data_IF_896869750336
#
_entry.id   IF_896869750336
#
_cell.length_a   1.000
_cell.length_b   1.000
_cell.length_c   1.000
_cell.angle_alpha   90.00
_cell.angle_beta   90.00
_cell.angle_gamma   90.00
#
_symmetry.space_group_name_H-M   'P 1'
#
loop_
_entity.id
_entity.type
_entity.pdbx_description
1 polymer ?
#
# COMPACT_ATOMS: atom_id res chain seq x y z
N UNK A 1 -4.85 -12.73 -8.38
CA UNK A 1 -3.72 -12.91 -8.68
C UNK A 1 -2.70 -14.21 -8.23
N UNK A 2 -2.14 -14.26 -7.30
CA UNK A 2 -1.82 -15.03 -6.80
C UNK A 2 -2.53 -16.44 -6.20
N UNK A 3 -3.62 -16.25 -6.32
CA UNK A 3 -4.68 -17.55 -5.99
C UNK A 3 -4.74 -18.29 -7.50
N UNK A 4 -4.79 -17.45 -7.94
CA UNK A 4 -5.46 -18.14 -9.97
C UNK A 4 -3.38 -18.42 -10.40
N UNK A 5 -2.15 -18.28 -9.69
CA UNK A 5 -1.38 -18.92 -10.16
C UNK A 5 -1.12 -20.06 -9.55
N UNK A 6 -1.08 -19.68 -8.17
CA UNK A 6 -1.36 -21.28 -7.85
C UNK A 6 -2.01 -22.27 -8.29
N UNK A 7 -3.40 -22.02 -8.89
CA UNK A 7 -4.36 -23.35 -9.29
C UNK A 7 -3.62 -23.45 -10.83
N UNK A 8 -3.12 -22.45 -11.83
CA UNK A 8 -2.89 -22.54 -12.96
C UNK A 8 -1.56 -23.74 -12.99
N UNK A 9 -0.66 -23.74 -11.49
CA UNK A 9 0.67 -24.59 -11.51
C UNK A 9 -0.07 -25.76 -10.68
N UNK A 10 -1.35 -25.92 -10.26
CA UNK A 10 -1.33 -27.33 -9.19
C UNK A 10 -1.16 -27.39 -7.99
N UNK A 11 -0.94 -25.68 -7.67
CA UNK A 11 -0.05 -25.60 -5.95
C UNK A 11 -1.05 -25.73 -5.14
N UNK A 12 -0.49 -25.85 -4.02
CA UNK A 12 -1.26 -25.09 -2.55
C UNK A 12 -1.00 -24.04 -2.30
N UNK A 13 -1.63 -23.15 -1.13
CA UNK A 13 -1.26 -21.48 -0.99
C UNK A 13 -0.01 -21.81 -0.15
N UNK A 14 0.43 -23.14 0.32
CA UNK A 14 1.83 -23.64 1.56
C UNK A 14 3.45 -23.17 0.39
N UNK A 15 2.89 -23.40 -0.84
CA UNK A 15 4.02 -23.98 -1.58
C UNK A 15 4.42 -22.20 -2.07
N UNK A 16 5.67 -22.27 -2.40
CA UNK A 16 5.74 -20.38 -3.14
C UNK A 16 6.02 -20.65 -4.61
N UNK A 17 5.54 -19.40 -5.35
CA UNK A 17 5.39 -20.11 -7.22
C UNK A 17 6.76 -20.13 -7.62
N UNK A 18 7.27 -19.03 -7.25
CA UNK A 18 8.73 -19.08 -7.51
C UNK A 18 9.54 -20.58 -7.47
N UNK A 19 9.76 -20.80 -6.29
CA UNK A 19 10.20 -21.68 -5.86
C UNK A 19 9.63 -23.11 -6.43
N UNK A 20 8.67 -23.53 -6.49
CA UNK A 20 7.74 -24.43 -7.07
C UNK A 20 7.90 -24.62 -8.53
N UNK A 21 8.27 -23.12 -9.35
CA UNK A 21 8.71 -23.36 -10.85
C UNK A 21 10.18 -23.93 -11.38
N UNK A 22 11.22 -23.30 -10.07
CA UNK A 22 12.38 -23.76 -10.45
C UNK A 22 12.84 -25.06 -9.97
N UNK A 23 12.28 -25.93 -9.43
CA UNK A 23 12.07 -27.48 -9.01
C UNK A 23 11.26 -28.14 -9.78
N UNK A 24 11.05 -27.45 -11.31
CA UNK A 24 10.52 -28.48 -12.08
C UNK A 24 11.86 -28.66 -13.19
N UNK A 25 11.63 -29.81 -14.16
CA UNK A 25 12.34 -30.39 -14.92
C UNK A 25 12.77 -29.03 -15.89
N UNK A 26 13.53 -28.99 -16.09
CA UNK A 26 14.07 -27.33 -17.34
C UNK A 26 12.95 -27.78 -18.60
N UNK A 27 12.76 -28.71 -19.43
CA UNK A 27 11.39 -28.03 -20.24
C UNK A 27 10.16 -27.47 -19.98
N UNK A 28 10.10 -27.60 -18.00
CA UNK A 28 8.55 -27.27 -17.83
C UNK A 28 8.82 -25.95 -17.18
N UNK A 29 9.61 -25.36 -17.14
CA UNK A 29 10.40 -24.25 -15.95
C UNK A 29 9.21 -23.56 -17.23
N UNK A 30 9.62 -23.23 -18.39
CA UNK A 30 9.13 -21.86 -19.89
C UNK A 30 7.92 -22.05 -19.87
N UNK A 31 7.13 -23.50 -20.04
CA UNK A 31 5.85 -23.18 -19.83
C UNK A 31 5.06 -23.12 -18.66
N UNK A 32 5.92 -23.24 -17.53
CA UNK A 32 5.18 -22.30 -16.09
C UNK A 32 5.15 -21.15 -15.95
N UNK A 33 6.51 -20.55 -16.29
CA UNK A 33 6.51 -19.31 -16.21
C UNK A 33 5.73 -18.65 -17.11
N UNK A 34 4.63 -19.16 -18.67
CA UNK A 34 4.68 -18.47 -19.34
C UNK A 34 3.05 -18.29 -18.98
N UNK A 35 2.67 -19.43 -18.27
CA UNK A 35 0.87 -19.20 -17.25
C UNK A 35 1.11 -18.46 -16.42
N UNK A 36 2.28 -17.90 -15.96
CA UNK A 36 2.17 -17.23 -14.87
C UNK A 36 2.43 -15.57 -15.27
N UNK A 37 2.98 -15.46 -16.47
CA UNK A 37 3.10 -13.89 -17.21
C UNK A 37 1.79 -13.96 -17.95
N UNK A 38 0.92 -14.59 -18.33
CA UNK A 38 -0.24 -14.73 -18.94
C UNK A 38 -1.64 -14.06 -17.85
N UNK A 39 -1.42 -14.64 -16.88
CA UNK A 39 -2.18 -14.39 -15.71
C UNK A 39 -1.74 -13.00 -14.96
N UNK A 40 -0.48 -12.81 -15.25
CA UNK A 40 -0.16 -11.59 -14.85
C UNK A 40 -0.61 -10.21 -15.32
N UNK A 41 -0.30 -10.47 -16.96
CA UNK A 41 -0.95 -9.50 -18.19
C UNK A 41 -2.39 -9.40 -18.18
N UNK A 42 -3.33 -10.39 -17.83
CA UNK A 42 -4.84 -10.20 -17.39
C UNK A 42 -5.17 -9.23 -16.31
N UNK A 43 -4.45 -9.62 -15.48
CA UNK A 43 -4.32 -8.88 -13.81
C UNK A 43 -4.07 -7.11 -14.13
N UNK A 44 -3.07 -7.04 -14.87
CA UNK A 44 -3.13 -5.98 -15.14
C UNK A 44 -3.60 -5.29 -16.38
N UNK A 45 -3.95 -5.62 -16.88
CA UNK A 45 -5.37 -5.20 -17.97
C UNK A 45 -6.84 -5.06 -17.37
N UNK A 46 -7.28 -5.64 -16.12
CA UNK A 46 -8.35 -5.48 -15.57
C UNK A 46 -8.00 -4.56 -14.28
N UNK A 47 -6.48 -4.32 -14.13
CA UNK A 47 -6.27 -3.35 -13.27
C UNK A 47 -7.22 -1.85 -13.35
N UNK A 48 -8.32 -1.72 -11.90
CA UNK A 48 -8.63 -0.50 -11.62
C UNK A 48 -8.12 0.21 -10.46
N UNK A 49 -7.79 1.69 -10.91
CA UNK A 49 -7.21 2.37 -9.86
C UNK A 49 -8.38 2.27 -8.75
N UNK A 50 -7.78 2.43 -7.46
CA UNK A 50 -8.36 3.08 -6.35
C UNK A 50 -9.05 4.07 -6.53
N UNK A 51 -10.37 4.40 -6.15
CA UNK A 51 -11.42 4.94 -6.03
C UNK A 51 -10.96 6.28 -5.17
N UNK A 52 -10.99 7.70 -6.18
CA UNK A 52 -10.38 8.96 -5.56
C UNK A 52 -8.63 9.26 -6.08
N UNK A 53 -8.00 8.04 -6.40
CA UNK A 53 -6.62 7.84 -6.35
C UNK A 53 -5.86 9.71 -7.58
N UNK A 54 -6.30 9.89 -8.88
CA UNK A 54 -5.95 10.81 -9.22
C UNK A 54 -6.31 11.83 -9.04
N UNK A 55 -7.34 11.90 -8.31
CA UNK A 55 -8.00 13.01 -7.46
C UNK A 55 -7.18 13.61 -5.92
N UNK A 56 -6.35 12.25 -5.82
CA UNK A 56 -6.15 12.83 -4.38
C UNK A 56 -4.30 13.29 -4.97
N UNK A 57 -3.46 12.30 -6.13
CA UNK A 57 -2.50 13.15 -6.97
C UNK A 57 -2.27 14.19 -7.61
N UNK A 58 -3.48 14.69 -8.07
CA UNK A 58 -3.76 16.00 -8.45
C UNK A 58 -3.41 17.07 -7.29
N UNK A 59 -4.49 16.89 -6.21
CA UNK A 59 -4.57 17.35 -4.92
C UNK A 59 -3.26 17.57 -4.36
N UNK A 60 -2.14 16.41 -3.97
CA UNK A 60 -0.67 16.72 -3.53
C UNK A 60 0.20 17.35 -4.77
N UNK A 61 0.26 17.34 -6.10
CA UNK A 61 0.64 17.70 -6.83
C UNK A 61 0.34 19.31 -7.02
N UNK A 62 -0.42 19.91 -6.57
CA UNK A 62 -0.82 21.44 -6.62
C UNK A 62 -0.79 21.71 -5.27
N UNK A 63 0.06 20.75 -4.55
CA UNK A 63 0.19 21.36 -2.66
C UNK A 63 1.83 21.83 -2.94
N UNK A 64 2.96 20.81 -3.78
CA UNK A 64 4.02 20.44 -3.62
C UNK A 64 4.10 19.30 -2.32
N UNK A 65 3.51 18.34 -2.40
CA UNK A 65 3.36 17.49 -1.17
C UNK A 65 4.35 15.94 -2.00
N UNK A 66 5.35 15.87 -1.33
CA UNK A 66 6.06 14.76 -1.87
C UNK A 66 5.09 12.98 -1.62
N UNK A 67 5.85 12.29 -2.55
CA UNK A 67 5.05 11.30 -2.70
C UNK A 67 5.76 10.13 -3.19
N UNK A 68 5.77 9.11 -2.32
CA UNK A 68 6.60 7.81 -2.36
C UNK A 68 5.69 6.30 -2.22
N UNK A 69 6.23 5.59 -3.12
CA UNK A 69 5.67 4.05 -2.94
C UNK A 69 6.57 3.25 -1.89
N UNK A 70 6.01 2.69 -1.06
CA UNK A 70 6.60 1.46 -0.45
C UNK A 70 5.27 0.27 -0.33
N UNK A 71 5.90 -1.13 -1.31
CA UNK A 71 5.07 -1.94 -2.03
C UNK A 71 6.21 -3.34 -1.69
N UNK A 72 4.92 -4.19 -1.31
CA UNK A 72 5.64 -5.68 -1.62
C UNK A 72 5.36 -6.58 -2.72
N UNK A 73 5.20 -5.78 -3.70
CA UNK A 73 5.40 -5.90 -5.42
C UNK A 73 6.69 -5.77 -5.95
N UNK A 74 6.82 -6.29 -6.90
CA UNK A 74 8.13 -5.89 -7.94
C UNK A 74 7.69 -5.17 -8.85
N UNK A 75 9.31 -4.09 -9.82
CA UNK A 75 8.84 -3.00 -10.08
C UNK A 75 8.24 -3.13 -12.01
N UNK A 76 7.71 -4.04 -11.87
CA UNK A 76 6.85 -4.17 -12.84
C UNK A 76 5.35 -4.04 -13.01
N UNK A 77 4.53 -4.69 -11.60
CA UNK A 77 3.43 -3.57 -11.54
C UNK A 77 3.54 -2.06 -10.93
N UNK A 78 4.26 -1.84 -10.50
CA UNK A 78 4.49 -0.19 -10.08
C UNK A 78 4.81 0.31 -11.17
N UNK A 79 5.75 -0.07 -12.10
CA UNK A 79 5.35 0.77 -13.66
C UNK A 79 4.46 0.80 -14.28
N UNK A 80 3.78 -0.52 -14.62
CA UNK A 80 2.28 0.04 -14.89
C UNK A 80 1.29 0.76 -14.50
N UNK A 81 1.24 0.86 -12.96
CA UNK A 81 0.44 1.38 -12.13
C UNK A 81 0.96 2.88 -12.50
N UNK A 82 1.86 3.54 -12.74
CA UNK A 82 2.53 4.53 -12.88
C UNK A 82 2.45 5.28 -14.17
N UNK A 83 2.39 4.62 -15.20
CA UNK A 83 2.07 4.64 -16.69
C UNK A 83 1.37 4.86 -17.45
N UNK A 84 0.11 3.86 -16.72
CA UNK A 84 -1.02 3.82 -17.18
C UNK A 84 -2.39 4.41 -16.52
N UNK A 85 -1.99 5.05 -15.01
CA UNK A 85 -3.36 5.66 -14.11
C UNK A 85 -2.70 6.86 -13.82
N UNK A 86 -1.19 7.08 -13.74
CA UNK A 86 -1.08 8.46 -12.72
C UNK A 86 0.60 8.93 -13.67
N UNK A 87 0.45 8.69 -15.47
CA UNK A 87 1.24 9.99 -16.22
C UNK A 87 1.29 11.47 -16.08
N UNK A 88 2.12 11.73 -15.09
CA UNK A 88 2.22 12.95 -15.10
C UNK A 88 2.40 12.89 -13.43
N UNK A 89 1.92 12.58 -12.87
CA UNK A 89 2.58 12.48 -11.49
C UNK A 89 3.89 11.83 -10.62
N UNK A 90 4.71 12.44 -9.73
CA UNK A 90 5.97 12.14 -9.62
C UNK A 90 6.06 11.23 -8.13
N UNK A 91 6.61 10.10 -8.30
CA UNK A 91 7.06 9.54 -7.17
C UNK A 91 8.36 9.47 -7.02
N UNK A 92 8.70 9.55 -5.53
CA UNK A 92 10.08 8.91 -4.75
C UNK A 92 10.52 9.19 -3.62
N UNK A 93 11.22 7.97 -3.23
CA UNK A 93 11.72 7.12 -3.80
C UNK A 93 10.53 5.92 -3.52
N UNK A 94 10.53 5.15 -5.17
CA UNK A 94 9.59 3.58 -4.86
C UNK A 94 10.49 2.46 -4.25
N UNK A 95 10.28 2.36 -3.40
CA UNK A 95 10.44 1.13 -2.69
C UNK A 95 9.82 -0.16 -3.06
N UNK A 96 10.52 -1.18 -3.43
CA UNK A 96 9.76 -2.30 -4.08
C UNK A 96 10.17 -3.38 -3.56
N UNK A 97 9.53 -4.66 -3.69
CA UNK A 97 10.00 -6.21 -3.20
C UNK A 97 11.61 -6.54 -3.08
N UNK A 98 12.44 -5.67 -3.42
CA UNK A 98 13.71 -5.96 -3.12
C UNK A 98 14.44 -5.16 -2.14
N UNK A 99 13.90 -4.27 -1.82
CA UNK A 99 13.93 -3.52 -0.77
C UNK A 99 14.28 -4.50 0.57
N UNK A 100 14.61 -4.51 1.99
CA UNK A 100 14.82 -5.53 3.00
C UNK A 100 15.56 -4.69 4.35
N UNK A 101 15.00 -5.14 5.45
CA UNK A 101 13.55 -5.84 5.26
C UNK A 101 12.44 -5.52 4.92
N UNK A 102 11.54 -6.27 4.23
CA UNK A 102 9.95 -5.97 4.03
C UNK A 102 8.67 -5.33 5.61
N UNK A 103 8.12 -4.68 4.72
CA UNK A 103 6.78 -4.53 5.76
C UNK A 103 6.42 -5.74 6.88
N UNK A 104 6.27 -5.60 7.91
CA UNK A 104 5.89 -4.83 8.41
C UNK A 104 7.22 -3.99 9.23
N UNK A 105 8.03 -4.25 9.15
CA UNK A 105 9.04 -3.66 8.97
C UNK A 105 9.58 -1.91 8.88
N UNK A 106 10.04 -0.87 9.79
CA UNK A 106 9.58 0.42 9.11
C UNK A 106 11.06 0.82 8.17
N UNK A 107 11.83 0.02 7.92
CA UNK A 107 12.56 0.46 6.87
C UNK A 107 12.30 1.04 5.95
N UNK A 108 11.79 0.82 4.92
CA UNK A 108 11.43 1.27 3.56
C UNK A 108 10.59 2.54 3.94
N UNK A 109 9.68 2.99 5.00
CA UNK A 109 9.47 4.14 5.69
C UNK A 109 10.29 5.40 5.41
N UNK A 110 11.42 4.78 6.81
CA UNK A 110 12.40 5.72 6.93
C UNK A 110 13.50 6.21 5.62
N UNK A 111 13.51 5.45 5.08
CA UNK A 111 14.64 5.11 3.28
C UNK A 111 13.45 6.25 2.49
N UNK A 112 12.21 6.27 2.58
CA UNK A 112 11.39 7.00 1.59
C UNK A 112 11.56 8.75 2.59
N UNK A 113 11.44 8.96 4.12
CA UNK A 113 11.54 9.90 5.01
C UNK A 113 13.33 10.39 4.88
N UNK A 114 13.83 9.55 4.87
CA UNK A 114 15.26 10.34 4.44
C UNK A 114 15.23 10.85 3.58
N UNK A 115 15.27 10.20 2.41
CA UNK A 115 15.50 10.75 0.99
C UNK A 115 14.31 11.98 0.69
N UNK A 116 13.09 12.43 1.80
CA UNK A 116 12.46 13.71 1.38
C UNK A 116 13.61 15.05 2.73
N UNK A 117 14.67 14.41 3.55
CA UNK A 117 14.61 15.00 4.57
C UNK A 117 14.26 15.14 5.73
N UNK A 118 12.85 14.53 6.25
CA UNK A 118 12.15 14.26 7.18
C UNK A 118 12.39 13.43 8.44
N UNK A 119 13.16 13.25 8.20
CA UNK A 119 13.98 11.97 9.29
C UNK A 119 14.59 12.74 10.27
N UNK A 120 14.21 12.42 11.38
CA UNK A 120 14.12 13.85 12.77
C UNK A 120 14.46 12.39 13.88
N UNK A 121 15.55 11.97 14.90
CA UNK A 121 15.42 11.08 15.48
C UNK A 121 15.47 9.46 15.08
N UNK A 122 15.37 9.33 14.12
CA UNK A 122 15.03 7.73 13.28
C UNK A 122 13.44 7.41 13.10
N UNK A 123 12.50 9.12 13.34
CA UNK A 123 11.02 9.00 13.04
C UNK A 123 11.09 9.88 11.80
N UNK A 124 9.73 9.28 11.36
CA UNK A 124 9.23 9.37 9.89
C UNK A 124 8.26 10.64 10.61
N UNK A 125 8.39 11.95 11.51
CA UNK A 125 7.67 12.82 11.87
C UNK A 125 7.08 13.31 10.78
N UNK A 126 6.10 13.71 10.65
CA UNK A 126 4.98 14.38 9.01
C UNK A 126 5.24 13.64 7.92
N UNK A 127 5.66 12.19 8.30
CA UNK A 127 4.95 11.36 7.19
C UNK A 127 3.58 10.75 7.36
N UNK A 128 2.90 10.68 6.27
CA UNK A 128 1.18 9.68 6.42
C UNK A 128 1.86 8.29 5.65
N UNK A 129 1.58 7.19 6.28
CA UNK A 129 1.43 6.03 5.53
C UNK A 129 0.04 5.59 5.40
N UNK A 130 -0.42 5.50 3.98
CA UNK A 130 -1.58 5.41 3.56
C UNK A 130 -1.28 4.14 2.76
N UNK A 131 -2.59 2.79 3.65
CA UNK A 131 -2.43 1.56 3.16
C UNK A 131 -3.43 0.56 3.12
N UNK A 132 -3.47 -0.54 2.68
CA UNK A 132 -5.04 -1.75 3.34
C UNK A 132 -4.92 -2.53 4.35
N UNK A 133 -3.77 -2.89 4.57
CA UNK A 133 -2.55 -4.17 5.35
C UNK A 133 -2.36 -3.77 6.55
N UNK A 134 -2.64 -4.92 7.85
CA UNK A 134 -1.78 -4.57 9.34
C UNK A 134 -0.37 -4.54 8.91
N UNK A 135 0.15 -4.61 7.54
CA UNK A 135 1.87 -4.49 7.66
C UNK A 135 2.06 -3.02 7.35
N UNK A 136 1.26 -2.40 6.48
CA UNK A 136 1.23 -1.10 5.85
C UNK A 136 0.77 -0.45 7.82
N UNK A 137 0.28 -0.35 8.36
CA UNK A 137 -0.76 -0.07 9.77
C UNK A 137 0.73 -0.05 10.73
N UNK A 138 1.28 -0.58 10.93
CA UNK A 138 2.50 -1.66 11.32
C UNK A 138 3.88 -0.84 11.37
N UNK A 139 4.00 -0.89 10.01
CA UNK A 139 5.39 -0.16 9.79
C UNK A 139 5.32 1.04 9.77
N UNK A 140 4.21 1.52 9.39
CA UNK A 140 3.96 3.17 9.26
C UNK A 140 4.34 4.10 10.88
N UNK A 141 3.40 2.89 12.05
CA UNK A 141 3.45 2.88 12.76
C UNK A 141 5.00 2.92 13.85
N UNK A 142 5.80 1.94 13.43
CA UNK A 142 6.77 1.75 14.09
C UNK A 142 8.10 2.90 13.31
N UNK A 143 7.96 3.13 12.43
CA UNK A 143 8.25 4.53 11.40
C UNK A 143 8.37 5.95 12.12
N UNK A 144 7.16 5.71 12.98
CA UNK A 144 7.02 7.05 13.44
C UNK A 144 5.70 8.11 12.62
N UNK A 145 5.26 7.43 11.33
CA UNK A 145 4.49 8.07 10.53
C UNK A 145 2.94 8.01 11.23
N UNK A 146 2.30 9.18 10.82
CA UNK A 146 0.65 8.80 11.12
C UNK A 146 0.52 7.33 10.15
N UNK A 147 -0.81 6.98 10.51
CA UNK A 147 -1.26 5.66 9.88
C UNK A 147 -2.93 5.95 9.03
N UNK A 148 -3.05 5.90 7.89
CA UNK A 148 -4.15 6.18 7.05
C UNK A 148 -4.86 4.34 6.66
N UNK A 149 -6.06 4.12 7.61
CA UNK A 149 -6.58 2.60 6.46
C UNK A 149 -7.19 2.90 5.46
N UNK A 150 -6.60 2.53 4.46
CA UNK A 150 -7.57 2.39 3.17
C UNK A 150 -9.15 1.66 3.54
N UNK A 151 -9.74 1.42 4.19
CA UNK A 151 -10.93 0.93 4.39
C UNK A 151 -11.67 0.12 2.98
N UNK A 152 -11.76 -1.20 2.99
CA UNK A 152 -13.04 -2.07 2.35
C UNK A 152 -13.79 -3.39 3.43
N UNK A 153 -14.54 -4.02 2.51
CA UNK A 153 -15.39 -4.99 3.26
C UNK A 153 -14.25 -6.10 3.67
N UNK A 154 -13.12 -6.37 3.56
CA UNK A 154 -12.29 -7.50 3.88
C UNK A 154 -11.41 -7.39 4.89
N UNK A 155 -10.85 -5.71 4.82
CA UNK A 155 -10.30 -5.27 5.85
C UNK A 155 -10.70 -4.26 7.42
N UNK A 156 -12.05 -4.04 7.63
CA UNK A 156 -12.75 -3.37 7.82
C UNK A 156 -12.16 -3.60 9.72
N UNK A 157 -11.94 -4.93 10.01
CA UNK A 157 -12.05 -5.25 11.03
C UNK A 157 -10.48 -4.40 11.97
N UNK A 158 -9.31 -4.21 10.23
CA UNK A 158 -8.74 -3.34 11.00
C UNK A 158 -8.81 -1.63 11.48
N UNK A 159 -9.91 -1.67 11.54
CA UNK A 159 -9.99 -0.10 11.56
C UNK A 159 -9.94 0.28 12.69
N UNK A 160 -10.06 -0.68 13.73
CA UNK A 160 -9.92 -0.84 15.72
C UNK A 160 -8.58 -1.47 16.37
N UNK A 161 -7.63 -1.22 14.77
CA UNK A 161 -6.28 -2.10 15.69
C UNK A 161 -5.55 -0.88 15.91
N UNK A 162 -4.72 -0.52 17.08
CA UNK A 162 -3.71 0.30 17.97
C UNK A 162 -2.46 0.94 17.08
N UNK A 163 -2.52 0.59 15.89
CA UNK A 163 -1.57 1.01 14.83
C UNK A 163 -2.36 1.34 13.82
N UNK A 164 -3.74 2.30 13.59
CA UNK A 164 -4.81 3.04 12.84
C UNK A 164 -5.24 3.97 13.22
N UNK A 165 -4.62 4.82 13.16
CA UNK A 165 -4.81 6.43 13.14
C UNK A 165 -6.45 6.72 12.90
N UNK A 166 -6.45 6.90 11.77
CA UNK A 166 -7.87 7.47 10.54
C UNK A 166 -7.86 6.09 10.05
N UNK A 167 -9.80 6.39 9.65
CA UNK A 167 -9.61 5.46 8.17
C UNK A 167 -10.38 5.96 7.14
N UNK A 168 -10.11 6.00 6.07
CA UNK A 168 -10.95 6.84 4.66
C UNK A 168 -11.44 5.23 3.62
N UNK A 169 -12.94 5.53 3.16
CA UNK A 169 -12.91 4.70 2.29
C UNK A 169 -12.23 4.85 0.61
N UNK A 170 -12.12 6.28 0.33
CA UNK A 170 -11.71 6.09 -1.03
C UNK A 170 -10.43 7.57 -0.76
N UNK A 171 -9.40 6.97 -1.70
CA UNK A 171 -8.02 8.07 -1.44
C UNK A 171 -8.31 9.35 -1.42
N UNK A 172 -9.32 9.95 -2.39
CA UNK A 172 -9.78 11.16 -1.92
C UNK A 172 -10.50 11.94 -0.67
N UNK A 173 -11.05 11.35 0.10
CA UNK A 173 -11.34 11.43 1.61
C UNK A 173 -10.10 12.12 2.42
N UNK A 174 -9.07 11.58 1.65
CA UNK A 174 -7.58 12.12 2.33
C UNK A 174 -7.59 13.83 2.46
N UNK A 175 -8.32 14.38 1.22
CA UNK A 175 -7.81 15.92 0.85
C UNK A 175 -8.70 16.54 2.12
N UNK A 176 -9.60 16.01 2.71
CA UNK A 176 -10.56 16.70 3.80
C UNK A 176 -9.65 16.75 5.01
N UNK A 177 -9.09 15.31 5.44
CA UNK A 177 -7.75 15.21 6.25
C UNK A 177 -6.44 16.42 6.06
N UNK A 178 -6.23 16.38 4.90
CA UNK A 178 -5.37 17.40 4.89
C UNK A 178 -5.33 18.80 5.37
N UNK A 179 -6.57 19.04 4.62
CA UNK A 179 -7.55 20.57 4.63
C UNK A 179 -7.97 20.83 6.51
N UNK A 180 -8.50 20.00 6.78
CA UNK A 180 -9.11 20.30 7.90
C UNK A 180 -8.20 19.99 9.49
N UNK A 181 -7.07 19.51 8.93
CA UNK A 181 -6.05 18.54 10.17
C UNK A 181 -5.73 17.28 10.22
N UNK A 182 -5.08 16.66 10.68
CA UNK A 182 -4.92 15.58 11.34
C UNK A 182 -5.12 15.41 12.63
N UNK A 183 -5.64 14.50 12.92
CA UNK A 183 -6.31 14.24 14.21
C UNK A 183 -6.62 12.31 13.96
N UNK A 184 -5.36 11.92 14.95
CA UNK A 184 -5.50 10.73 14.89
C UNK A 184 -5.38 10.28 16.34
N UNK A 185 -5.77 9.07 16.78
CA UNK A 185 -5.79 8.34 18.06
C UNK A 185 -4.87 8.59 19.05
N UNK A 186 -3.86 9.31 18.76
CA UNK A 186 -3.33 9.23 19.89
C UNK A 186 -2.92 10.94 20.65
N UNK A 187 -4.02 11.53 19.63
CA UNK A 187 -4.03 13.27 20.10
C UNK A 187 -4.91 13.13 20.94
N UNK A 188 -6.03 11.63 21.44
CA UNK A 188 -6.94 11.86 22.43
C UNK A 188 -6.76 11.78 23.25
N UNK A 189 -6.40 12.48 24.51
CA UNK A 189 -6.74 12.20 26.07
C UNK A 189 -7.67 12.35 26.15
N UNK A 190 -8.19 11.03 26.75
CA UNK A 190 -9.10 9.91 27.66
C UNK A 190 -10.94 10.09 26.51
N UNK A 191 -10.56 10.99 25.22
CA UNK A 191 -11.99 10.64 24.26
C UNK A 191 -11.62 9.62 23.46
N UNK A 192 -12.66 8.57 23.09
CA UNK A 192 -11.99 7.32 22.09
C UNK A 192 -12.29 7.80 20.74
N UNK A 193 -11.45 8.25 19.82
CA UNK A 193 -11.68 8.33 18.37
C UNK A 193 -12.70 7.25 18.00
N UNK A 194 -13.74 7.71 17.95
CA UNK A 194 -14.92 6.78 16.95
C UNK A 194 -14.29 6.51 15.40
N UNK A 195 -13.05 5.98 15.17
CA UNK A 195 -12.90 4.99 14.00
C UNK A 195 -13.77 4.09 13.49
N UNK A 196 -14.22 3.23 14.22
CA UNK A 196 -15.87 2.41 13.76
C UNK A 196 -16.77 3.22 13.06
N UNK A 197 -16.77 4.53 13.39
CA UNK A 197 -18.19 5.61 12.95
C UNK A 197 -17.47 5.56 11.45
N UNK A 198 -15.88 6.15 11.59
CA UNK A 198 -15.68 6.66 10.14
C UNK A 198 -15.03 5.27 9.21
N UNK A 199 -14.83 4.43 9.83
CA UNK A 199 -14.94 2.78 8.79
C UNK A 199 -16.24 2.56 8.39
N UNK A 200 -17.66 2.98 9.22
CA UNK A 200 -18.97 2.58 8.94
C UNK A 200 -19.25 3.53 7.87
N UNK A 201 -18.78 4.83 8.17
CA UNK A 201 -18.97 6.03 7.32
C UNK A 201 -18.36 5.91 5.72
N UNK A 202 -17.16 5.53 5.67
CA UNK A 202 -16.44 5.03 4.34
C UNK A 202 -16.51 3.78 3.35
N UNK A 203 -17.52 3.00 4.64
CA UNK A 203 -17.37 1.79 3.38
C UNK A 203 -19.49 2.11 3.30
N UNK A 204 -19.92 2.96 3.34
CA UNK A 204 -20.93 3.50 2.70
C UNK A 204 -21.30 4.44 1.78
N UNK A 205 -19.74 5.31 1.61
CA UNK A 205 -19.86 6.34 0.29
C UNK A 205 -19.33 5.69 -0.97
#
# INVERSE_FOLDING_TARGET
>A
MFGEMRAALGIDKSTDILDHIYALPSAEQDPAFEKIRAIERRAMDSQKPQAGLVELMDYLDSRGVPKGICTRNFDTPVTHLLTRFLAGHRFHPIVTRDFRPPKPDPAGILHIAGAWGLLENNAADGVIMVGDSLDDMTAGRRAGAATVLLVGEHNAHLARHEHTDLCVGRLDDLIGVLENGFVGQIGQGDEEPDTRAQAEQALKG
#
